data_IF_212036268913
#
_entry.id   IF_212036268913
#
_cell.length_a   1.000
_cell.length_b   1.000
_cell.length_c   1.000
_cell.angle_alpha   90.00
_cell.angle_beta   90.00
_cell.angle_gamma   90.00
#
_symmetry.space_group_name_H-M   'P 1'
#
loop_
_entity.id
_entity.type
_entity.pdbx_description
1 polymer ?
#
# COMPACT_ATOMS: atom_id res chain seq x y z
N UNK A 1 -23.30 6.92 -54.43
CA UNK A 1 -22.02 6.17 -54.29
C UNK A 1 -20.98 6.91 -53.64
N UNK A 2 -21.21 6.62 -51.99
CA UNK A 2 -20.20 7.33 -51.04
C UNK A 2 -20.28 6.33 -50.30
N UNK A 3 -18.80 5.79 -50.24
CA UNK A 3 -18.39 5.26 -48.86
C UNK A 3 -17.30 5.33 -48.04
N UNK A 4 -17.10 6.77 -47.15
CA UNK A 4 -15.43 7.15 -46.93
C UNK A 4 -15.33 6.03 -45.97
N UNK A 5 -13.93 5.13 -45.98
CA UNK A 5 -13.62 4.13 -44.69
C UNK A 5 -12.13 5.16 -45.10
N UNK A 6 -11.16 5.38 -43.17
CA UNK A 6 -10.25 5.53 -43.11
C UNK A 6 -10.00 6.62 -42.47
N UNK A 7 -10.27 6.39 -40.90
CA UNK A 7 -10.15 7.26 -39.81
C UNK A 7 -10.70 6.83 -38.58
N UNK A 8 -9.78 5.26 -37.84
CA UNK A 8 -9.88 4.53 -36.68
C UNK A 8 -8.84 4.06 -36.22
N UNK A 9 -7.82 4.21 -36.76
CA UNK A 9 -6.61 3.83 -35.80
C UNK A 9 -5.21 4.30 -35.38
N UNK A 10 -6.06 5.40 -34.21
CA UNK A 10 -4.64 5.71 -33.56
C UNK A 10 -5.62 6.54 -32.32
N UNK A 11 -6.16 5.81 -31.55
CA UNK A 11 -6.54 5.65 -30.56
C UNK A 11 -6.30 4.51 -29.66
N UNK A 12 -5.88 3.14 -30.53
CA UNK A 12 -5.62 2.01 -29.85
C UNK A 12 -4.16 2.02 -29.46
N UNK A 13 -2.89 2.59 -29.83
CA UNK A 13 -1.79 2.20 -29.51
C UNK A 13 -1.02 3.25 -28.95
N UNK A 14 -1.39 3.52 -27.96
CA UNK A 14 -1.32 4.27 -26.82
C UNK A 14 -1.29 3.63 -25.07
N UNK A 15 -1.34 2.49 -25.10
CA UNK A 15 -1.53 1.56 -23.75
C UNK A 15 0.39 1.63 -23.66
N UNK A 16 1.43 1.48 -24.60
CA UNK A 16 2.83 1.95 -24.25
C UNK A 16 3.05 3.51 -23.94
N UNK A 17 2.66 4.06 -23.42
CA UNK A 17 3.12 5.45 -23.37
C UNK A 17 3.93 5.22 -21.78
N UNK A 18 5.38 5.07 -22.39
CA UNK A 18 5.98 5.35 -21.07
C UNK A 18 5.80 6.09 -20.35
N UNK A 19 5.33 5.61 -18.86
CA UNK A 19 4.68 6.45 -18.35
C UNK A 19 6.32 7.59 -17.60
N UNK A 20 6.03 8.88 -17.91
CA UNK A 20 7.45 9.92 -17.85
C UNK A 20 7.36 9.90 -16.11
N UNK A 21 7.79 9.57 -15.24
CA UNK A 21 8.25 9.64 -14.25
C UNK A 21 8.59 11.02 -13.79
N UNK A 22 7.67 11.78 -13.50
CA UNK A 22 7.79 12.97 -12.80
C UNK A 22 8.97 13.35 -11.73
N UNK A 23 10.55 13.83 -11.78
CA UNK A 23 10.87 13.11 -10.69
C UNK A 23 10.74 14.40 -9.61
N UNK A 24 10.18 15.47 -9.84
CA UNK A 24 9.58 16.65 -8.48
C UNK A 24 8.06 15.84 -7.91
N UNK A 25 7.50 14.54 -8.64
CA UNK A 25 6.63 13.93 -7.71
C UNK A 25 7.11 12.45 -7.09
N UNK A 26 8.68 12.40 -7.21
CA UNK A 26 9.41 11.68 -6.29
C UNK A 26 9.55 11.69 -4.73
N UNK A 27 8.50 10.96 -4.32
CA UNK A 27 9.66 10.85 -2.21
C UNK A 27 10.61 10.00 -2.30
N UNK A 28 11.81 10.86 -2.08
CA UNK A 28 13.22 9.89 -2.49
C UNK A 28 13.57 9.68 -0.89
N UNK A 29 12.42 9.40 0.33
CA UNK A 29 12.74 8.79 1.62
C UNK A 29 11.43 7.64 1.46
N UNK A 30 11.66 6.73 2.41
CA UNK A 30 10.83 5.39 2.56
C UNK A 30 10.59 5.85 3.79
N UNK A 31 10.74 6.05 5.36
CA UNK A 31 10.05 6.17 6.57
C UNK A 31 9.68 7.70 6.61
N UNK A 32 8.53 7.54 6.98
CA UNK A 32 7.20 8.90 7.38
C UNK A 32 7.79 9.27 8.51
N UNK A 33 7.89 10.67 9.27
CA UNK A 33 8.42 11.12 10.37
C UNK A 33 8.24 12.77 10.47
N UNK A 34 8.29 13.65 10.87
CA UNK A 34 8.45 15.12 10.75
C UNK A 34 9.91 15.59 10.09
N UNK A 35 10.34 14.77 10.44
CA UNK A 35 11.35 15.16 8.86
C UNK A 35 11.44 15.11 7.95
N UNK A 36 11.13 13.94 7.53
CA UNK A 36 10.69 13.49 6.12
C UNK A 36 9.87 13.79 5.27
N UNK A 37 8.58 14.02 5.92
CA UNK A 37 7.41 14.59 5.63
C UNK A 37 7.22 15.78 4.89
N UNK A 38 8.24 16.84 4.98
CA UNK A 38 8.34 18.34 4.88
C UNK A 38 8.71 18.21 2.98
N UNK A 39 9.22 16.65 2.43
CA UNK A 39 9.31 16.57 1.15
C UNK A 39 8.26 16.03 0.43
N UNK A 40 7.58 15.27 1.29
CA UNK A 40 6.66 15.02 0.33
C UNK A 40 5.96 15.26 -0.80
N UNK A 41 5.74 15.08 -1.67
CA UNK A 41 5.42 15.85 -3.22
C UNK A 41 4.22 16.16 -3.00
N UNK A 42 3.80 17.62 -3.63
CA UNK A 42 2.06 17.53 -3.57
C UNK A 42 2.14 17.28 -5.06
N UNK A 43 1.56 16.37 -5.04
CA UNK A 43 1.50 15.82 -6.98
C UNK A 43 0.03 14.86 -6.26
N UNK A 44 -0.70 14.84 -7.66
CA UNK A 44 -2.02 13.96 -7.97
C UNK A 44 -1.73 12.55 -8.24
N UNK A 45 0.13 12.25 -8.54
CA UNK A 45 0.89 10.85 -8.43
C UNK A 45 2.02 10.84 -8.17
N UNK A 46 2.19 10.43 -6.80
CA UNK A 46 3.25 10.14 -6.10
C UNK A 46 4.24 8.62 -6.46
N UNK A 47 5.26 8.86 -6.37
CA UNK A 47 6.34 7.50 -6.84
C UNK A 47 7.30 7.52 -5.37
N UNK A 48 6.92 5.96 -4.85
CA UNK A 48 7.94 6.06 -3.29
C UNK A 48 7.19 4.87 -2.98
N UNK A 49 8.00 4.85 -1.81
CA UNK A 49 7.63 3.29 -0.74
C UNK A 49 7.29 3.86 0.80
N UNK A 50 6.17 4.06 1.44
CA UNK A 50 5.55 5.06 2.55
C UNK A 50 6.06 3.64 3.51
N UNK A 51 6.77 3.75 4.36
CA UNK A 51 6.77 3.29 5.80
C UNK A 51 6.88 3.87 6.63
N UNK A 52 5.38 3.31 7.46
CA UNK A 52 5.08 3.80 8.99
C UNK A 52 4.92 3.11 9.84
N UNK A 53 6.01 3.40 11.01
CA UNK A 53 6.27 2.77 11.96
C UNK A 53 6.13 3.16 13.34
N UNK A 54 6.35 2.98 14.29
CA UNK A 54 7.37 3.45 15.89
C UNK A 54 8.19 4.74 15.27
N UNK A 55 8.73 5.17 14.20
CA UNK A 55 9.75 6.00 14.22
C UNK A 55 8.90 7.05 13.75
N UNK A 56 7.34 7.22 12.81
CA UNK A 56 6.41 8.24 12.62
C UNK A 56 5.95 8.89 14.13
N UNK A 57 6.73 10.31 13.79
CA UNK A 57 6.47 11.02 15.17
C UNK A 57 5.28 11.88 14.98
N UNK A 58 4.26 11.93 13.71
CA UNK A 58 3.32 12.22 13.50
C UNK A 58 2.26 11.99 13.89
N UNK A 59 1.02 12.74 14.00
CA UNK A 59 -0.57 12.23 13.94
C UNK A 59 -0.80 12.46 12.94
N UNK A 60 -2.32 11.06 12.46
CA UNK A 60 -3.13 10.58 11.68
C UNK A 60 -3.37 12.28 10.65
N UNK A 61 -4.03 13.01 11.28
CA UNK A 61 -4.45 13.97 10.59
C UNK A 61 -2.97 15.41 9.73
N UNK A 62 -1.85 15.28 10.48
CA UNK A 62 -0.77 15.64 9.13
C UNK A 62 -0.35 14.77 8.48
N UNK A 63 -0.17 13.45 8.21
CA UNK A 63 -0.42 12.51 7.26
C UNK A 63 -1.52 12.74 6.06
N UNK A 64 -2.84 12.99 6.60
CA UNK A 64 -3.76 13.43 5.55
C UNK A 64 -3.77 14.83 5.01
N UNK A 65 -3.16 15.89 5.67
CA UNK A 65 -2.86 16.89 5.03
C UNK A 65 -1.82 16.54 4.15
N UNK A 66 -0.63 15.98 4.50
CA UNK A 66 0.40 15.57 3.74
C UNK A 66 0.09 15.09 1.96
N UNK A 67 -0.91 14.12 2.63
CA UNK A 67 -1.24 13.17 1.28
C UNK A 67 -2.20 13.99 0.59
N UNK A 68 -3.24 14.84 0.62
CA UNK A 68 -4.01 15.25 0.23
C UNK A 68 -4.70 15.46 -0.92
N UNK A 69 -3.26 15.53 -1.80
CA UNK A 69 -3.42 15.88 -2.97
C UNK A 69 -2.59 14.49 -3.99
N UNK A 70 -2.44 13.47 -3.14
CA UNK A 70 -2.12 12.20 -3.81
C UNK A 70 -3.28 11.42 -4.19
N UNK A 71 -3.59 11.42 -5.27
CA UNK A 71 -4.56 10.06 -5.60
C UNK A 71 -4.24 9.05 -6.31
N UNK A 72 -2.83 8.83 -6.61
CA UNK A 72 -2.50 7.66 -7.15
C UNK A 72 -0.90 7.69 -6.56
N UNK A 73 -0.32 6.22 -5.54
CA UNK A 73 0.78 5.69 -5.47
C UNK A 73 1.56 4.76 -6.04
N UNK A 74 2.54 5.23 -7.10
CA UNK A 74 3.18 4.03 -7.63
C UNK A 74 4.40 3.68 -6.58
N UNK A 75 4.62 2.72 -5.66
CA UNK A 75 5.57 1.80 -5.42
C UNK A 75 4.86 0.91 -4.18
N UNK A 76 5.40 1.17 -2.62
CA UNK A 76 4.90 0.32 -1.67
C UNK A 76 3.87 1.10 -0.84
N UNK A 77 3.24 -0.11 0.09
CA UNK A 77 2.88 0.79 1.39
C UNK A 77 3.69 -0.25 2.40
N UNK A 78 4.08 -0.22 3.62
CA UNK A 78 4.54 -0.78 5.16
C UNK A 78 3.88 -0.02 6.03
N UNK A 79 3.14 -0.57 6.92
CA UNK A 79 2.79 -0.16 8.48
C UNK A 79 3.11 -1.19 9.24
N UNK A 80 3.64 -0.81 9.98
CA UNK A 80 4.06 -2.21 11.31
C UNK A 80 3.90 -1.23 12.43
N UNK A 81 3.89 -2.27 13.30
CA UNK A 81 4.26 -1.39 15.08
C UNK A 81 3.38 -0.39 15.24
N UNK A 82 2.74 0.37 14.48
CA UNK A 82 2.21 1.34 14.61
C UNK A 82 1.07 1.05 15.79
N UNK A 83 0.87 2.24 16.74
CA UNK A 83 -0.52 2.41 17.54
C UNK A 83 -1.46 3.19 16.63
N UNK A 84 -2.06 2.93 15.83
CA UNK A 84 -2.71 3.46 15.44
C UNK A 84 -3.88 2.59 15.19
N UNK A 85 -5.07 2.72 15.25
CA UNK A 85 -6.72 1.96 15.07
C UNK A 85 -7.28 1.99 14.01
N UNK A 86 -6.63 2.86 12.99
CA UNK A 86 -7.19 3.52 11.30
C UNK A 86 -5.88 3.67 10.69
N UNK A 87 -6.37 4.01 9.10
CA UNK A 87 -5.70 4.11 8.33
C UNK A 87 -6.42 5.30 7.39
N UNK A 88 -6.47 5.96 7.94
CA UNK A 88 -7.86 7.01 7.18
C UNK A 88 -6.83 8.46 7.18
N UNK A 89 -5.57 7.98 7.12
CA UNK A 89 -4.47 9.03 6.54
C UNK A 89 -4.63 9.07 4.78
N UNK A 90 -4.98 8.13 4.44
CA UNK A 90 -5.25 8.04 2.89
C UNK A 90 -6.28 8.35 2.17
N UNK A 91 -6.52 9.51 1.18
CA UNK A 91 -7.79 9.61 0.66
C UNK A 91 -8.33 8.35 0.63
N UNK A 92 -9.28 7.66 0.51
CA UNK A 92 -10.43 6.85 0.53
C UNK A 92 -11.33 7.06 -1.13
N UNK A 93 -11.77 8.25 -1.40
CA UNK A 93 -12.24 8.56 -2.43
C UNK A 93 -10.78 8.79 -3.96
N UNK A 94 -11.00 7.77 -4.84
CA UNK A 94 -10.20 7.67 -5.82
C UNK A 94 -8.83 7.34 -5.76
N UNK A 95 -8.20 6.63 -4.48
CA UNK A 95 -6.93 6.36 -4.59
C UNK A 95 -7.26 5.78 -5.28
N UNK A 96 -6.05 5.67 -6.11
CA UNK A 96 -4.97 4.18 -7.16
C UNK A 96 -3.48 3.90 -6.44
N UNK A 97 -3.61 2.43 -6.13
CA UNK A 97 -2.17 1.72 -5.54
C UNK A 97 -1.76 1.19 -6.97
N UNK A 98 -0.45 1.40 -7.10
CA UNK A 98 0.38 0.79 -8.32
C UNK A 98 1.11 0.20 -7.35
N UNK A 99 1.23 -1.19 -7.56
CA UNK A 99 2.33 -1.75 -6.02
C UNK A 99 3.19 -2.71 -6.82
N UNK A 100 3.68 -2.60 -7.84
CA UNK A 100 3.92 -3.05 -8.97
C UNK A 100 5.74 -4.05 -8.69
N UNK A 101 6.40 -3.29 -7.23
CA UNK A 101 7.65 -3.82 -6.59
C UNK A 101 7.35 -4.43 -5.28
N UNK A 102 6.33 -3.57 -4.89
CA UNK A 102 6.95 -3.21 -3.59
C UNK A 102 5.78 -3.79 -2.32
N UNK A 103 4.45 -4.16 -3.06
CA UNK A 103 3.47 -4.75 -2.42
C UNK A 103 2.74 -3.74 -1.30
N UNK A 104 1.65 -4.65 -0.60
CA UNK A 104 1.60 -3.83 0.87
C UNK A 104 1.41 -4.29 1.88
N UNK A 105 1.76 -3.77 3.24
CA UNK A 105 2.05 -4.93 4.24
C UNK A 105 1.69 -4.04 5.39
N UNK A 106 0.70 -4.78 6.40
CA UNK A 106 0.34 -4.44 7.49
C UNK A 106 0.77 -5.34 8.30
N UNK A 107 1.73 -5.25 9.36
CA UNK A 107 2.03 -5.73 10.26
C UNK A 107 2.42 -5.42 11.92
N UNK A 108 2.25 -6.55 13.11
CA UNK A 108 1.99 -6.08 14.22
C UNK A 108 1.59 -4.77 14.45
N UNK A 109 0.09 -4.56 13.94
CA UNK A 109 -0.56 -3.02 13.79
C UNK A 109 -1.19 -4.05 15.48
N UNK A 110 -1.58 -3.92 16.58
CA UNK A 110 -2.07 -4.81 17.46
C UNK A 110 -3.35 -3.73 17.99
N UNK A 111 -3.52 -2.13 17.54
CA UNK A 111 -4.41 -1.73 17.65
C UNK A 111 -5.34 -1.51 16.27
N UNK A 112 -4.71 -1.94 15.19
CA UNK A 112 -5.66 -1.47 13.37
C UNK A 112 -6.81 -2.33 13.95
N UNK A 113 -7.66 -1.68 14.04
CA UNK A 113 -9.52 -2.56 13.77
C UNK A 113 -10.36 -2.00 12.72
N UNK A 114 -9.96 -1.26 12.20
CA UNK A 114 -10.68 -0.02 11.56
C UNK A 114 -10.13 -0.39 9.74
N UNK A 115 -11.12 -1.10 9.61
CA UNK A 115 -10.88 -1.95 8.25
C UNK A 115 -11.35 -1.12 7.22
N UNK A 116 -11.62 0.57 7.32
CA UNK A 116 -12.47 0.57 6.25
C UNK A 116 -11.50 1.12 4.80
N UNK A 117 -10.44 1.22 5.65
CA UNK A 117 -9.24 1.85 3.97
C UNK A 117 -8.65 0.44 3.06
N UNK A 118 -9.00 -0.96 4.28
CA UNK A 118 -8.86 -2.51 3.25
C UNK A 118 -9.96 -2.29 2.51
N UNK A 119 -11.15 -1.96 3.16
CA UNK A 119 -12.25 -2.63 2.19
C UNK A 119 -12.65 -1.22 0.78
N UNK A 120 -12.07 -0.07 1.06
CA UNK A 120 -12.13 0.53 -0.27
C UNK A 120 -11.42 0.25 -0.99
N UNK A 121 -10.40 0.09 -0.86
CA UNK A 121 -8.88 -0.52 -1.67
C UNK A 121 -9.90 -1.57 -2.84
N UNK A 122 -10.84 -2.60 -2.02
CA UNK A 122 -11.67 -3.39 -2.47
C UNK A 122 -12.65 -3.14 -3.28
N UNK A 123 -13.07 -1.75 -2.70
CA UNK A 123 -14.16 -1.46 -3.45
C UNK A 123 -14.45 -0.92 -4.67
N UNK A 124 -14.60 -1.79 -5.84
CA UNK A 124 -14.95 -2.04 -7.28
C UNK A 124 -16.23 -0.90 -7.51
N UNK A 125 -16.22 0.28 -7.59
CA UNK A 125 -17.14 1.48 -8.61
C UNK A 125 -16.81 0.15 -9.86
N UNK A 126 -17.87 0.91 -11.06
CA UNK A 126 -17.93 0.26 -12.16
C UNK A 126 -16.93 0.60 -12.98
N UNK A 127 -16.25 1.92 -12.66
CA UNK A 127 -15.23 2.35 -13.53
C UNK A 127 -13.50 3.18 -13.02
N UNK A 128 -13.57 1.88 -11.23
CA UNK A 128 -11.98 2.62 -11.19
C UNK A 128 -11.87 1.12 -10.80
N UNK A 129 -10.06 0.90 -10.47
CA UNK A 129 -9.90 -0.64 -9.73
C UNK A 129 -9.03 0.25 -9.19
N UNK A 130 -8.91 0.06 -7.72
CA UNK A 130 -7.86 0.80 -6.81
C UNK A 130 -6.85 0.10 -6.19
N UNK A 131 -6.59 -1.23 -6.58
CA UNK A 131 -5.31 -1.82 -6.62
C UNK A 131 -4.79 -2.30 -8.25
N UNK A 132 -4.01 -1.57 -8.88
CA UNK A 132 -3.27 -2.00 -10.06
C UNK A 132 -2.04 -3.14 -9.74
N UNK A 133 -1.81 -4.31 -10.14
CA UNK A 133 -0.67 -5.06 -10.22
C UNK A 133 -0.25 -5.52 -11.57
N UNK A 134 0.70 -5.27 -12.10
CA UNK A 134 1.35 -5.96 -13.07
C UNK A 134 1.77 -6.93 -13.15
N UNK A 135 1.63 -8.06 -12.21
CA UNK A 135 2.28 -9.17 -11.71
C UNK A 135 1.91 -10.15 -9.93
N UNK A 136 2.52 -11.17 -9.90
CA UNK A 136 2.01 -12.11 -8.81
C UNK A 136 2.63 -11.09 -7.93
N UNK A 137 2.24 -10.55 -6.92
CA UNK A 137 2.47 -9.61 -6.55
C UNK A 137 2.06 -9.99 -4.41
N UNK A 138 2.44 -9.23 -3.47
CA UNK A 138 2.10 -9.63 -2.16
C UNK A 138 1.72 -8.68 -1.10
N UNK A 139 0.33 -8.88 -0.66
CA UNK A 139 -0.17 -8.44 0.08
C UNK A 139 -0.20 -9.06 1.04
N UNK A 140 0.87 -8.86 2.35
CA UNK A 140 1.13 -9.24 3.80
C UNK A 140 0.35 -8.65 5.22
N UNK A 141 -0.30 -9.42 5.55
CA UNK A 141 -1.18 -9.00 6.49
C UNK A 141 -1.31 -9.67 7.78
N UNK A 142 -0.60 -9.52 8.85
CA UNK A 142 -0.36 -10.66 9.45
C UNK A 142 0.12 -9.72 11.50
N UNK A 143 -0.13 -10.16 12.38
CA UNK A 143 0.14 -10.16 13.84
C UNK A 143 -0.77 -9.12 14.06
N UNK A 144 -1.55 -8.33 13.28
CA UNK A 144 -3.12 -6.76 13.09
C UNK A 144 -3.71 -7.76 14.55
N UNK A 145 -4.78 -6.15 14.93
CA UNK A 145 -5.77 -6.67 15.99
C UNK A 145 -7.06 -7.54 15.28
N UNK A 146 -7.22 -8.40 16.13
CA UNK A 146 -8.30 -9.56 15.98
C UNK A 146 -9.56 -8.90 15.11
N UNK A 147 -9.67 -7.77 15.62
CA UNK A 147 -11.44 -7.04 14.94
C UNK A 147 -11.03 -6.75 13.31
N UNK A 148 -9.97 -6.73 12.64
CA UNK A 148 -9.59 -6.26 11.74
C UNK A 148 -10.10 -6.69 10.54
N UNK A 149 -10.74 -8.11 10.46
CA UNK A 149 -11.84 -8.92 9.79
C UNK A 149 -12.62 -9.69 10.03
N UNK A 150 -12.98 -8.93 11.28
CA UNK A 150 -14.07 -9.63 12.29
C UNK A 150 -15.48 -8.98 11.22
N UNK A 151 -16.84 -9.61 11.74
CA UNK A 151 -17.80 -8.78 11.09
C UNK A 151 -18.14 -9.55 9.34
N UNK A 152 -17.38 -10.65 9.37
CA UNK A 152 -17.40 -11.38 7.66
C UNK A 152 -17.06 -9.96 6.70
N UNK A 153 -16.04 -9.55 7.10
CA UNK A 153 -14.85 -8.94 6.04
C UNK A 153 -14.49 -10.04 5.70
N UNK A 154 -14.04 -10.21 4.05
CA UNK A 154 -12.87 -11.05 3.64
C UNK A 154 -11.85 -10.39 3.28
N UNK A 155 -10.95 -11.70 3.50
CA UNK A 155 -9.85 -11.08 3.24
C UNK A 155 -9.37 -11.04 2.04
N UNK A 156 -9.94 -9.62 0.87
CA UNK A 156 -10.06 -9.42 -0.08
C UNK A 156 -9.42 -7.69 -0.07
N UNK A 157 -8.41 -8.07 -0.88
CA UNK A 157 -7.97 -6.34 -1.38
C UNK A 157 -7.96 -6.98 -3.15
N UNK A 158 -8.96 -6.40 -3.82
CA UNK A 158 -9.26 -7.02 -5.06
C UNK A 158 -9.23 -8.20 -5.56
N UNK A 159 -10.52 -8.43 -6.13
CA UNK A 159 -11.07 -9.25 -7.29
C UNK A 159 -11.80 -8.98 -8.09
N UNK A 160 -11.64 -8.50 -9.17
CA UNK A 160 -12.42 -8.17 -10.65
C UNK A 160 -13.17 -9.58 -11.10
N UNK A 161 -14.71 -9.78 -11.08
CA UNK A 161 -15.49 -9.95 -12.14
C UNK A 161 -16.08 -9.28 -12.80
N UNK A 162 -15.24 -8.75 -14.18
CA UNK A 162 -15.05 -8.13 -15.70
C UNK A 162 -15.96 -9.06 -16.22
N UNK A 163 -16.82 -8.56 -17.07
CA UNK A 163 -17.57 -8.85 -18.12
C UNK A 163 -17.08 -10.04 -19.37
N UNK A 164 -15.47 -9.90 -18.85
CA UNK A 164 -14.50 -10.00 -20.19
C UNK A 164 -13.30 -10.78 -19.69
N UNK A 165 -13.33 -10.93 -18.44
CA UNK A 165 -11.63 -12.02 -18.11
C UNK A 165 -10.70 -11.25 -18.30
N UNK A 166 -10.60 -10.01 -19.46
CA UNK A 166 -9.48 -9.54 -19.38
C UNK A 166 -8.98 -8.40 -18.20
N UNK A 167 -9.49 -8.14 -17.27
CA UNK A 167 -8.64 -7.07 -16.25
C UNK A 167 -8.49 -8.07 -15.14
N UNK A 168 -8.67 -9.55 -14.81
CA UNK A 168 -8.01 -9.89 -14.01
C UNK A 168 -7.13 -9.65 -13.65
N UNK A 169 -5.91 -10.48 -14.69
CA UNK A 169 -4.48 -9.97 -14.48
C UNK A 169 -3.71 -8.63 -13.95
N UNK A 170 -4.09 -7.36 -14.13
CA UNK A 170 -3.86 -6.40 -13.88
C UNK A 170 -4.31 -5.95 -12.39
N UNK A 171 -4.58 -6.89 -11.78
CA UNK A 171 -5.49 -6.81 -9.97
C UNK A 171 -5.12 -7.83 -9.42
N UNK A 172 -4.31 -8.68 -9.84
CA UNK A 172 -4.63 -9.93 -8.99
C UNK A 172 -3.17 -9.42 -7.72
N UNK A 173 -3.68 -9.67 -6.50
CA UNK A 173 -2.70 -9.93 -5.22
C UNK A 173 -3.09 -10.67 -4.55
N UNK A 174 -1.60 -11.28 -4.54
CA UNK A 174 -2.14 -12.75 -3.46
C UNK A 174 -1.83 -12.04 -2.29
N UNK A 175 -2.74 -12.54 -1.24
CA UNK A 175 -2.92 -11.77 0.31
C UNK A 175 -2.81 -12.72 0.84
N UNK A 176 -1.39 -12.90 1.61
CA UNK A 176 -1.00 -13.81 2.68
C UNK A 176 -0.81 -13.28 4.32
N UNK A 177 -0.29 -13.82 4.85
CA UNK A 177 -0.12 -13.94 6.34
C UNK A 177 -1.21 -14.33 7.08
N UNK A 178 -0.54 -14.38 8.72
CA UNK A 178 -1.90 -15.05 9.60
C UNK A 178 -3.08 -14.85 9.41
N UNK A 179 -3.21 -13.19 9.19
CA UNK A 179 -4.39 -12.62 9.81
C UNK A 179 -5.24 -12.87 8.50
N UNK A 180 -4.58 -13.27 7.49
CA UNK A 180 -5.35 -13.91 5.88
C UNK A 180 -5.26 -15.01 5.23
N UNK A 181 -4.14 -15.94 5.55
CA UNK A 181 -3.97 -17.29 5.19
C UNK A 181 -2.96 -17.30 6.34
N UNK A 182 -1.75 -18.08 5.41
CA UNK A 182 -0.54 -18.61 6.26
C UNK A 182 0.43 -17.94 6.70
N UNK A 183 0.87 -17.98 7.96
CA UNK A 183 1.96 -17.33 8.09
C UNK A 183 3.01 -17.02 7.38
N UNK A 184 3.78 -15.97 7.30
CA UNK A 184 4.63 -15.63 5.99
C UNK A 184 6.15 -15.65 6.90
N UNK A 185 7.30 -15.58 6.57
CA UNK A 185 8.43 -14.56 6.53
C UNK A 185 8.45 -13.51 6.55
N UNK A 186 8.43 -12.35 6.66
CA UNK A 186 8.33 -11.28 6.18
C UNK A 186 9.75 -10.34 6.54
N UNK A 187 10.56 -10.86 5.02
CA UNK A 187 12.07 -10.06 4.62
C UNK A 187 11.81 -8.63 4.96
N UNK A 188 13.14 -8.00 6.35
CA UNK A 188 12.79 -6.39 6.07
C UNK A 188 13.80 -6.18 4.63
N UNK A 189 13.07 -5.14 4.05
CA UNK A 189 14.11 -4.85 2.65
C UNK A 189 15.46 -4.03 3.69
N UNK A 190 16.51 -4.70 2.76
CA UNK A 190 18.08 -4.27 3.40
C UNK A 190 18.13 -3.14 2.87
N UNK A 191 18.06 -1.58 3.10
CA UNK A 191 18.20 -0.87 2.78
C UNK A 191 17.67 0.53 4.10
N UNK A 192 17.95 0.50 5.50
CA UNK A 192 17.59 1.11 6.09
C UNK A 192 19.12 0.84 6.88
N UNK A 193 19.92 1.80 6.96
CA UNK A 193 21.05 1.74 8.11
C UNK A 193 20.54 2.05 9.77
N UNK A 194 19.58 1.38 9.95
CA UNK A 194 19.74 0.89 11.42
C UNK A 194 21.01 0.90 12.16
N UNK A 195 21.71 1.53 12.79
CA UNK A 195 22.66 1.50 13.48
C UNK A 195 22.63 -0.41 14.28
N UNK A 196 23.14 -1.21 14.33
CA UNK A 196 23.38 -2.63 14.70
C UNK A 196 22.71 -2.55 16.08
N UNK A 197 22.65 -1.57 16.74
CA UNK A 197 22.32 -1.00 18.03
C UNK A 197 21.34 -1.87 19.06
N UNK A 198 20.25 -1.46 17.93
CA UNK A 198 18.72 -1.52 18.29
C UNK A 198 18.41 -3.22 18.05
N UNK A 199 18.94 -3.96 17.45
CA UNK A 199 19.53 -5.61 17.33
C UNK A 199 19.40 -6.47 18.80
N UNK A 200 20.65 -5.05 19.56
CA UNK A 200 20.71 -6.55 20.72
C UNK A 200 20.20 -6.00 22.01
N UNK A 201 19.23 -4.94 21.75
CA UNK A 201 17.89 -4.94 22.68
C UNK A 201 17.06 -5.95 23.10
N UNK A 202 16.69 -6.36 21.66
CA UNK A 202 15.75 -7.27 21.67
C UNK A 202 16.18 -8.87 22.08
N UNK A 203 17.54 -9.17 21.88
CA UNK A 203 18.02 -10.17 22.43
C UNK A 203 18.18 -10.22 24.10
N UNK A 204 18.43 -8.90 24.74
CA UNK A 204 18.95 -8.41 26.28
C UNK A 204 17.47 -8.66 26.91
N UNK A 205 16.46 -8.38 26.36
CA UNK A 205 15.23 -8.56 27.03
C UNK A 205 14.44 -9.72 27.27
N UNK A 206 15.04 -10.69 26.10
CA UNK A 206 14.18 -12.03 26.02
C UNK A 206 14.91 -12.88 27.57
N UNK A 207 16.16 -12.68 27.74
CA UNK A 207 17.09 -12.83 28.93
C UNK A 207 16.70 -12.73 30.15
N UNK A 208 16.16 -11.80 30.15
CA UNK A 208 15.85 -11.21 31.67
C UNK A 208 14.58 -11.20 31.86
N UNK A 209 13.81 -12.05 31.43
CA UNK A 209 12.16 -12.51 31.83
C UNK A 209 12.46 -14.21 31.91
N UNK A 210 13.25 -14.94 31.71
CA UNK A 210 13.57 -16.10 32.31
C UNK A 210 14.15 -16.48 33.60
N UNK A 211 14.55 -15.39 34.26
CA UNK A 211 15.07 -15.49 35.74
C UNK A 211 14.35 -14.43 36.65
N UNK A 212 13.18 -14.32 37.03
CA UNK A 212 12.44 -13.92 37.89
C UNK A 212 11.12 -14.59 38.81
#
# INVERSE_FOLDING_TARGET
MEIGVGGRMMSELIDEVSFVMNPKCTFNYTQINSTTIKYFPSCPAVYGILVINLATDLLIGQLRTAFINMKKLFGGIRIENTKWNTLNMFSTSNFKFYCDYYGFYAINNSQLSDATFLKEMNSQTSEALNVITRGPREAVIQDNNPKLFQDGVPCKISQTYGPSGSRDYRTRLNITGEDCGDRVEVKLPSGSNIPSIYLLFILTSVFYITDL
#
